data_IF_954060779599
#
_entry.id   IF_954060779599
#
_cell.length_a   1.000
_cell.length_b   1.000
_cell.length_c   1.000
_cell.angle_alpha   90.00
_cell.angle_beta   90.00
_cell.angle_gamma   90.00
#
_symmetry.space_group_name_H-M   'P 1'
#
loop_
_entity.id
_entity.type
_entity.pdbx_description
1 polymer ?
#
# COMPACT_ATOMS: atom_id res chain seq x y z
N UNK A 1 -47.14 -15.71 -28.01
CA UNK A 1 -46.71 -14.88 -27.08
C UNK A 1 -45.99 -15.52 -26.32
N UNK A 2 -44.22 -15.17 -26.33
CA UNK A 2 -43.23 -15.71 -26.22
C UNK A 2 -43.05 -14.73 -24.76
N UNK A 3 -43.20 -15.54 -23.72
CA UNK A 3 -42.05 -15.12 -22.57
C UNK A 3 -40.81 -14.49 -22.30
N UNK A 4 -40.67 -13.57 -21.96
CA UNK A 4 -38.80 -13.17 -22.12
C UNK A 4 -38.46 -13.41 -21.08
N UNK A 5 -37.65 -14.40 -21.19
CA UNK A 5 -36.74 -15.22 -19.99
C UNK A 5 -36.20 -14.44 -18.93
N UNK A 6 -35.99 -14.55 -17.85
CA UNK A 6 -34.93 -14.58 -17.05
C UNK A 6 -33.77 -13.58 -17.27
N UNK A 7 -33.25 -12.91 -15.94
CA UNK A 7 -32.57 -13.71 -14.52
C UNK A 7 -31.89 -12.16 -14.38
N UNK A 8 -31.95 -12.33 -12.25
CA UNK A 8 -31.52 -11.94 -11.05
C UNK A 8 -30.66 -10.81 -11.65
N UNK A 9 -31.54 -9.47 -10.87
CA UNK A 9 -30.06 -8.38 -10.80
C UNK A 9 -28.80 -8.89 -10.12
N UNK A 10 -27.85 -9.23 -10.95
CA UNK A 10 -26.50 -8.94 -10.29
C UNK A 10 -25.91 -7.82 -10.45
N UNK A 11 -25.77 -7.00 -9.90
CA UNK A 11 -25.04 -5.58 -9.63
C UNK A 11 -23.50 -5.43 -10.51
N UNK A 12 -23.42 -5.36 -11.89
CA UNK A 12 -22.64 -4.65 -12.38
C UNK A 12 -21.58 -3.57 -12.28
N UNK A 13 -20.22 -4.49 -11.99
CA UNK A 13 -19.51 -3.54 -11.60
C UNK A 13 -19.10 -2.81 -12.14
N UNK A 14 -18.63 -1.27 -12.23
CA UNK A 14 -18.15 -0.78 -12.83
C UNK A 14 -16.69 0.49 -12.48
N UNK A 15 -15.64 0.21 -13.14
CA UNK A 15 -14.64 0.43 -12.50
C UNK A 15 -14.61 1.68 -12.57
N UNK A 16 -13.51 2.42 -11.72
CA UNK A 16 -13.51 4.09 -11.27
C UNK A 16 -13.01 4.69 -12.37
N UNK A 17 -12.26 4.16 -13.39
CA UNK A 17 -11.49 4.51 -14.01
C UNK A 17 -12.72 4.32 -15.25
N UNK A 18 -13.49 3.74 -15.65
CA UNK A 18 -15.04 4.10 -16.73
C UNK A 18 -15.99 4.73 -16.33
N UNK A 19 -15.76 4.72 -15.05
CA UNK A 19 -17.35 6.09 -14.59
C UNK A 19 -15.94 7.46 -14.80
N UNK A 20 -14.87 7.65 -14.49
CA UNK A 20 -14.30 8.92 -14.96
C UNK A 20 -13.95 9.03 -16.11
N UNK A 21 -14.15 8.09 -17.37
CA UNK A 21 -14.51 8.22 -18.43
C UNK A 21 -15.65 8.69 -19.21
N UNK A 22 -16.48 7.90 -18.35
CA UNK A 22 -18.07 8.04 -19.27
C UNK A 22 -18.72 9.72 -18.60
N UNK A 23 -17.67 10.12 -17.46
CA UNK A 23 -18.00 11.60 -17.22
C UNK A 23 -17.62 12.31 -18.06
N UNK A 24 -17.00 12.21 -19.39
CA UNK A 24 -15.77 13.28 -20.41
C UNK A 24 -17.22 12.92 -21.21
N UNK A 25 -17.23 11.42 -21.73
CA UNK A 25 -17.88 10.58 -22.94
C UNK A 25 -18.74 9.77 -22.12
N UNK A 26 -20.32 10.41 -22.41
CA UNK A 26 -21.27 9.21 -21.44
C UNK A 26 -21.66 7.86 -22.52
N UNK A 27 -21.48 7.84 -23.98
CA UNK A 27 -21.52 6.48 -24.30
C UNK A 27 -19.98 5.87 -24.49
N UNK A 28 -18.98 6.42 -24.09
CA UNK A 28 -18.07 5.27 -23.73
C UNK A 28 -18.23 3.98 -23.63
N UNK A 29 -19.01 3.82 -22.42
CA UNK A 29 -19.11 2.59 -21.38
C UNK A 29 -19.97 1.71 -22.60
N UNK A 30 -21.62 2.12 -23.31
CA UNK A 30 -21.61 1.26 -24.53
C UNK A 30 -20.34 0.42 -25.47
N UNK A 31 -19.83 1.84 -26.05
CA UNK A 31 -18.75 1.52 -27.08
C UNK A 31 -17.48 0.30 -26.13
N UNK A 32 -17.64 0.65 -25.21
CA UNK A 32 -16.33 -0.94 -24.33
C UNK A 32 -17.53 -1.90 -24.48
N UNK A 33 -18.33 -1.95 -23.62
CA UNK A 33 -19.43 -2.90 -23.91
C UNK A 33 -19.67 -4.32 -25.05
N UNK A 34 -19.41 -3.05 -26.17
CA UNK A 34 -19.54 -3.60 -27.82
C UNK A 34 -18.65 -3.89 -28.12
N UNK A 35 -17.32 -4.04 -27.25
CA UNK A 35 -16.18 -4.57 -27.36
C UNK A 35 -14.72 -3.77 -28.41
N UNK A 36 -15.53 -2.42 -28.30
CA UNK A 36 -14.69 -1.15 -29.10
C UNK A 36 -13.28 -1.54 -28.25
N UNK A 37 -11.85 -0.96 -29.50
CA UNK A 37 -10.52 -1.81 -28.91
C UNK A 37 -10.46 -0.07 -28.74
N UNK A 38 -9.47 0.35 -27.79
CA UNK A 38 -8.39 2.17 -27.95
C UNK A 38 -7.74 1.67 -28.79
N UNK A 39 -7.11 3.11 -29.47
CA UNK A 39 -6.16 2.90 -30.55
C UNK A 39 -4.82 2.79 -29.84
N UNK A 40 -3.87 2.26 -30.79
CA UNK A 40 -2.28 2.01 -30.52
C UNK A 40 -2.02 3.08 -29.71
N UNK A 41 -2.01 4.43 -29.98
CA UNK A 41 -1.30 5.29 -29.15
C UNK A 41 -1.76 5.60 -27.69
N UNK A 42 -3.13 5.38 -27.70
CA UNK A 42 -3.84 5.51 -26.39
C UNK A 42 -3.29 4.45 -25.34
N UNK A 43 -3.07 2.92 -26.14
CA UNK A 43 -2.30 1.98 -25.57
C UNK A 43 -1.00 2.48 -24.52
N UNK A 44 -0.18 2.94 -25.73
CA UNK A 44 1.02 3.34 -25.53
C UNK A 44 0.92 4.78 -24.08
N UNK A 45 0.16 5.39 -24.16
CA UNK A 45 0.46 6.67 -23.42
C UNK A 45 -0.24 5.89 -22.43
N UNK A 46 -1.03 5.03 -21.17
CA UNK A 46 -1.47 4.58 -20.54
C UNK A 46 -0.05 3.27 -19.77
N UNK A 47 0.38 2.38 -21.01
CA UNK A 47 1.29 2.24 -20.34
C UNK A 47 2.44 3.08 -19.84
N UNK A 48 2.68 3.79 -20.50
CA UNK A 48 3.55 5.19 -20.09
C UNK A 48 3.06 5.85 -18.87
N UNK A 49 1.81 5.95 -18.48
CA UNK A 49 1.20 6.16 -17.17
C UNK A 49 1.83 5.19 -16.30
N UNK A 50 1.35 3.65 -16.06
CA UNK A 50 1.84 2.62 -15.76
C UNK A 50 2.49 2.87 -15.31
N UNK A 51 3.95 2.50 -15.87
CA UNK A 51 5.64 2.57 -15.29
C UNK A 51 5.52 3.33 -14.46
N UNK A 52 5.17 4.91 -14.81
CA UNK A 52 5.48 5.72 -13.85
C UNK A 52 4.81 5.88 -12.31
N UNK A 53 3.51 5.14 -12.73
CA UNK A 53 2.58 5.47 -11.25
C UNK A 53 3.05 4.22 -10.71
N UNK A 54 3.93 2.90 -11.20
CA UNK A 54 4.41 2.02 -10.58
C UNK A 54 5.89 1.89 -9.39
N UNK A 55 6.15 3.13 -10.19
CA UNK A 55 7.75 3.63 -9.69
C UNK A 55 7.34 4.30 -8.49
N UNK A 56 6.45 5.07 -8.78
CA UNK A 56 6.27 6.40 -7.64
C UNK A 56 5.21 4.81 -6.34
N UNK A 57 4.77 3.97 -7.01
CA UNK A 57 3.84 3.04 -5.60
C UNK A 57 5.19 2.47 -5.28
N UNK A 58 6.47 1.98 -5.51
CA UNK A 58 7.44 1.28 -5.14
C UNK A 58 8.63 2.21 -3.83
N UNK A 59 8.45 3.67 -4.38
CA UNK A 59 9.27 3.86 -3.45
C UNK A 59 8.83 4.87 -2.31
N UNK A 60 6.83 4.57 -2.59
CA UNK A 60 6.14 4.77 -1.56
C UNK A 60 6.25 3.51 -0.69
N UNK A 61 5.99 2.51 -1.28
CA UNK A 61 6.17 1.43 -0.54
C UNK A 61 7.36 1.50 0.63
N UNK A 62 8.49 1.40 0.07
CA UNK A 62 10.01 1.56 0.59
C UNK A 62 9.74 2.84 1.59
N UNK A 63 9.07 3.55 2.05
CA UNK A 63 8.88 4.77 3.06
C UNK A 63 7.83 3.95 4.35
N UNK A 64 7.13 2.99 3.96
CA UNK A 64 6.13 2.54 4.91
C UNK A 64 6.55 2.03 6.05
N UNK A 65 6.88 1.81 7.11
CA UNK A 65 7.09 1.75 8.43
C UNK A 65 5.66 0.77 9.09
N UNK A 66 4.79 -0.45 8.39
CA UNK A 66 3.81 -0.79 9.10
C UNK A 66 3.80 -1.16 10.75
N UNK A 67 4.33 -1.29 11.25
CA UNK A 67 4.45 -1.63 12.85
C UNK A 67 4.18 -0.43 13.58
N UNK A 68 5.10 0.37 13.13
CA UNK A 68 5.59 1.80 13.74
C UNK A 68 3.87 2.40 13.73
N UNK A 69 3.66 2.55 12.21
CA UNK A 69 2.28 3.29 11.53
C UNK A 69 1.09 2.90 12.89
N UNK A 70 1.08 1.63 12.45
CA UNK A 70 0.03 1.03 13.12
C UNK A 70 0.03 1.36 14.84
N UNK A 71 1.32 1.20 15.40
CA UNK A 71 1.14 1.93 16.82
C UNK A 71 1.20 3.35 17.27
N UNK A 72 1.63 3.76 16.93
CA UNK A 72 1.97 5.42 17.07
C UNK A 72 1.12 6.31 15.96
N UNK A 73 0.50 5.97 14.63
CA UNK A 73 0.06 7.01 13.67
C UNK A 73 1.43 7.36 12.63
N UNK A 74 1.12 7.90 11.49
CA UNK A 74 2.15 7.78 10.54
C UNK A 74 2.92 9.23 10.67
N UNK A 75 2.75 10.11 11.34
CA UNK A 75 3.09 11.36 11.30
C UNK A 75 3.96 11.71 12.74
N UNK A 76 3.84 10.72 13.88
CA UNK A 76 4.71 10.64 14.85
C UNK A 76 5.76 10.44 15.04
N UNK A 77 6.56 11.45 15.79
CA UNK A 77 8.04 11.48 16.00
C UNK A 77 8.89 10.34 16.03
N UNK A 78 8.36 8.93 17.34
CA UNK A 78 8.78 7.84 17.06
C UNK A 78 8.84 7.13 15.84
N UNK A 79 7.85 6.70 14.63
CA UNK A 79 7.80 6.81 13.97
C UNK A 79 8.72 7.64 12.55
N UNK A 80 8.28 8.27 12.73
CA UNK A 80 10.13 9.15 11.72
C UNK A 80 11.51 8.89 12.38
N UNK A 81 11.97 8.87 13.63
CA UNK A 81 12.88 8.01 14.26
C UNK A 81 13.37 6.74 13.60
N UNK A 82 12.47 6.18 13.76
CA UNK A 82 12.18 4.94 12.95
C UNK A 82 12.84 4.16 11.66
N UNK A 83 12.02 5.23 10.90
CA UNK A 83 12.32 5.52 9.57
C UNK A 83 13.70 5.66 9.34
N UNK A 84 14.37 6.64 9.80
CA UNK A 84 15.38 7.39 10.01
C UNK A 84 16.56 6.51 10.08
N UNK A 85 16.41 5.37 11.43
CA UNK A 85 17.31 4.19 11.56
C UNK A 85 16.91 3.66 10.73
N UNK A 86 16.34 2.86 10.18
CA UNK A 86 16.13 2.07 9.09
C UNK A 86 16.72 2.03 7.76
N UNK A 87 16.92 3.37 7.41
CA UNK A 87 17.63 4.00 6.20
C UNK A 87 19.19 4.29 6.50
N UNK A 88 19.19 4.60 7.29
CA UNK A 88 20.24 5.27 7.66
C UNK A 88 21.60 4.24 8.46
N UNK A 89 20.89 3.28 9.19
CA UNK A 89 22.15 2.32 9.87
C UNK A 89 21.81 0.61 9.60
N UNK A 90 20.13 0.59 9.50
CA UNK A 90 19.84 -0.85 9.02
C UNK A 90 20.32 -1.44 7.28
N UNK A 91 19.99 -0.26 6.70
CA UNK A 91 19.96 -0.28 4.92
C UNK A 91 21.66 0.13 4.73
N UNK A 92 22.36 0.43 5.36
CA UNK A 92 24.08 0.23 5.51
C UNK A 92 24.35 -1.34 5.31
N UNK A 93 23.95 -1.83 6.39
CA UNK A 93 24.64 -3.10 6.35
C UNK A 93 23.79 -4.51 6.27
N UNK A 94 24.28 -5.44 5.28
CA UNK A 94 23.82 -6.72 4.78
C UNK A 94 22.86 -7.46 5.51
N UNK A 95 23.33 -7.81 6.55
CA UNK A 95 22.41 -8.54 7.65
C UNK A 95 21.15 -6.88 7.78
N UNK A 96 21.04 -5.99 8.22
CA UNK A 96 20.17 -5.30 8.18
C UNK A 96 19.21 -5.20 7.00
N UNK A 97 19.59 -5.18 5.83
CA UNK A 97 19.05 -5.44 4.53
C UNK A 97 17.88 -6.51 4.27
N UNK A 98 18.57 -7.88 5.26
CA UNK A 98 17.67 -8.77 5.44
C UNK A 98 16.79 -8.89 5.90
N UNK A 99 17.08 -8.45 7.55
CA UNK A 99 15.97 -7.66 8.42
C UNK A 99 15.51 -7.13 8.32
N UNK A 100 15.26 -6.24 7.36
CA UNK A 100 14.48 -4.93 6.67
C UNK A 100 12.72 -5.76 5.77
N UNK A 101 13.70 -7.24 4.75
CA UNK A 101 13.00 -7.96 3.90
C UNK A 101 12.09 -8.63 4.63
N UNK A 102 12.57 -9.43 5.96
CA UNK A 102 11.97 -10.23 6.71
C UNK A 102 10.60 -9.22 7.03
N UNK A 103 10.95 -8.07 7.88
CA UNK A 103 10.01 -7.40 8.91
C UNK A 103 9.17 -6.78 7.83
N UNK A 104 9.30 -6.33 6.58
CA UNK A 104 8.01 -6.22 5.71
C UNK A 104 7.28 -7.18 4.63
N UNK A 105 7.82 -8.51 5.02
CA UNK A 105 6.80 -9.58 4.63
C UNK A 105 6.04 -10.43 5.82
N UNK A 106 6.36 -10.20 6.79
CA UNK A 106 5.75 -10.77 8.32
C UNK A 106 4.94 -9.27 8.63
N UNK A 107 4.97 -8.03 8.07
CA UNK A 107 4.33 -7.50 9.17
C UNK A 107 2.88 -7.11 8.65
N UNK A 108 2.35 -7.11 7.50
CA UNK A 108 0.99 -7.55 6.78
C UNK A 108 0.29 -8.57 7.90
N UNK A 109 0.79 -9.44 7.98
CA UNK A 109 0.32 -10.66 9.11
C UNK A 109 0.42 -10.27 10.42
N UNK A 110 1.52 -9.80 11.03
CA UNK A 110 1.43 -9.19 12.19
C UNK A 110 0.39 -7.84 12.29
N UNK A 111 0.41 -7.26 11.93
CA UNK A 111 -0.59 -5.92 12.01
C UNK A 111 -2.17 -6.55 12.19
N UNK A 112 -2.13 -7.36 11.12
CA UNK A 112 -3.92 -8.60 11.15
C UNK A 112 -4.25 -9.36 12.33
N UNK A 113 -2.85 -9.70 12.68
CA UNK A 113 -2.97 -10.50 14.32
C UNK A 113 -3.06 -9.53 15.47
N UNK A 114 -2.65 -8.29 15.24
CA UNK A 114 -2.37 -7.01 16.30
C UNK A 114 -4.31 -6.51 16.33
N UNK A 115 -5.04 -6.64 15.41
CA UNK A 115 -6.37 -6.38 14.96
C UNK A 115 -6.92 -6.94 15.92
N UNK A 116 -7.02 -7.96 15.76
CA UNK A 116 -7.56 -9.31 16.20
C UNK A 116 -7.38 -9.70 18.01
N UNK A 117 -6.09 -9.58 18.14
CA UNK A 117 -5.38 -9.94 19.44
C UNK A 117 -4.77 -8.35 20.40
N UNK A 118 -5.90 -7.69 20.88
CA UNK A 118 -5.15 -6.22 21.42
C UNK A 118 -3.66 -6.54 22.71
N UNK A 119 -3.61 -7.83 23.13
CA UNK A 119 -2.54 -8.56 23.85
C UNK A 119 -1.59 -8.02 22.83
N UNK A 120 -1.03 -8.36 21.69
CA UNK A 120 -0.11 -8.59 20.89
C UNK A 120 0.10 -6.98 20.51
N UNK A 121 -0.94 -6.28 20.44
CA UNK A 121 -0.45 -5.06 19.99
C UNK A 121 0.57 -4.07 21.33
N UNK A 122 0.32 -4.73 22.90
CA UNK A 122 0.78 -3.69 23.99
C UNK A 122 2.31 -4.35 23.75
N UNK A 123 2.58 -6.02 23.62
CA UNK A 123 3.78 -6.51 23.77
C UNK A 123 4.54 -5.94 22.33
N UNK A 124 4.14 -5.76 21.44
CA UNK A 124 4.78 -5.45 20.39
C UNK A 124 5.67 -3.93 20.80
N UNK A 125 4.27 -3.00 20.89
CA UNK A 125 4.40 -1.99 21.69
C UNK A 125 5.71 -1.62 22.58
N UNK A 126 5.80 -2.86 23.61
CA UNK A 126 6.44 -2.76 24.28
C UNK A 126 8.28 -3.03 24.13
N UNK A 127 8.38 -3.80 22.84
CA UNK A 127 9.36 -4.44 22.40
C UNK A 127 9.40 -2.92 21.11
N UNK A 128 8.85 -2.03 20.83
CA UNK A 128 9.35 -1.63 19.84
C UNK A 128 9.92 -0.07 21.05
N UNK A 129 8.96 0.32 21.64
CA UNK A 129 9.44 0.86 22.84
C UNK A 129 11.18 1.03 23.03
N UNK A 130 11.46 -0.06 23.62
CA UNK A 130 12.47 -0.41 24.03
C UNK A 130 13.73 -0.36 23.07
N UNK A 131 13.38 -0.44 21.68
CA UNK A 131 14.07 -0.35 20.78
C UNK A 131 14.59 0.98 20.30
N UNK A 132 13.08 1.81 20.56
CA UNK A 132 13.39 3.44 20.67
C UNK A 132 14.25 4.27 21.82
N UNK A 133 14.20 3.58 22.84
CA UNK A 133 14.73 4.26 24.16
C UNK A 133 16.15 3.92 23.83
N UNK A 134 16.79 2.33 23.22
CA UNK A 134 18.12 2.33 22.89
C UNK A 134 18.58 3.16 21.61
N UNK A 135 17.92 3.23 20.89
CA UNK A 135 18.36 4.33 19.47
C UNK A 135 18.39 5.27 20.00
N UNK A 136 17.65 6.16 20.84
CA UNK A 136 17.87 8.07 21.32
C UNK A 136 18.88 7.98 22.51
N UNK A 137 19.17 7.06 23.01
CA UNK A 137 20.18 6.81 24.15
C UNK A 137 21.86 6.76 23.43
N UNK A 138 21.60 5.93 22.23
CA UNK A 138 23.14 6.03 21.30
C UNK A 138 23.21 7.02 20.16
N UNK A 139 22.19 8.10 20.27
CA UNK A 139 21.88 9.09 19.61
C UNK A 139 22.71 10.94 20.25
N UNK A 140 22.28 10.51 21.81
CA UNK A 140 22.51 11.65 22.75
C UNK A 140 24.14 11.46 22.67
N UNK A 141 24.97 10.67 22.73
CA UNK A 141 25.91 10.50 22.65
C UNK A 141 27.28 10.33 21.34
N UNK A 142 26.75 10.80 20.65
CA UNK A 142 27.31 11.24 19.31
C UNK A 142 27.08 12.87 19.10
#
# INVERSE_FOLDING_TARGET
>A
MNPLMGNSGKKKWVSASDVGRASYCPHYLELKEKGAKPSQQSLEARAKGETSHEALNRQAEDQRCFVATHLYGINHPNTCLLRVYRDQQLASHFRGRVFIRIYYALSPLLVIASRKFPMFSRVMRYFVDRQICRIQERREDD
#
